data_IF_359815887890
#
_entry.id   IF_359815887890
#
_cell.length_a   1.000
_cell.length_b   1.000
_cell.length_c   1.000
_cell.angle_alpha   90.00
_cell.angle_beta   90.00
_cell.angle_gamma   90.00
#
_symmetry.space_group_name_H-M   'P 1'
#
loop_
_entity.id
_entity.type
_entity.pdbx_description
1 polymer ?
#
# COMPACT_ATOMS: atom_id res chain seq x y z
N UNK A 1 23.96 25.89 11.14
CA UNK A 1 23.10 25.62 11.88
C UNK A 1 21.95 24.17 11.67
N UNK A 2 21.59 24.06 12.23
CA UNK A 2 21.08 22.34 12.08
C UNK A 2 19.53 22.86 11.39
N UNK A 3 19.47 22.15 10.46
CA UNK A 3 18.51 22.29 9.12
C UNK A 3 17.15 22.83 9.88
N UNK A 4 16.47 23.45 9.26
CA UNK A 4 14.68 23.51 10.10
C UNK A 4 14.12 22.40 9.72
N UNK A 5 13.92 22.05 11.02
CA UNK A 5 13.07 20.83 10.95
C UNK A 5 11.26 20.70 9.96
N UNK A 6 11.20 20.37 8.94
CA UNK A 6 10.14 20.36 7.79
C UNK A 6 8.56 20.14 8.89
N UNK A 7 8.05 20.93 9.12
CA UNK A 7 6.73 20.27 9.69
C UNK A 7 6.20 18.99 8.38
N UNK A 8 5.96 18.06 8.94
CA UNK A 8 5.29 17.25 8.29
C UNK A 8 4.07 17.48 7.85
N UNK A 9 4.06 16.89 6.89
CA UNK A 9 2.48 17.61 6.20
C UNK A 9 1.03 17.23 6.55
N UNK A 10 0.07 17.56 6.60
CA UNK A 10 -1.04 17.57 7.21
C UNK A 10 -2.11 16.93 6.31
N UNK A 11 -2.53 15.71 6.16
CA UNK A 11 -3.69 15.46 5.60
C UNK A 11 -4.63 15.18 5.78
N UNK A 12 -5.91 15.72 4.88
CA UNK A 12 -7.08 15.80 5.40
C UNK A 12 -7.50 14.26 5.30
N UNK A 13 -8.17 13.40 6.39
CA UNK A 13 -8.55 12.41 6.59
C UNK A 13 -9.47 11.75 5.41
N UNK A 14 -10.02 12.74 5.17
CA UNK A 14 -11.64 12.55 4.31
C UNK A 14 -10.91 12.24 2.76
N UNK A 15 -10.29 13.35 2.46
CA UNK A 15 -9.65 13.51 0.91
C UNK A 15 -9.08 12.30 0.80
N UNK A 16 -7.83 11.95 1.74
CA UNK A 16 -7.34 11.01 1.58
C UNK A 16 -7.64 9.31 1.53
N UNK A 17 -9.02 9.29 1.91
CA UNK A 17 -10.26 8.51 2.22
C UNK A 17 -10.58 8.09 0.60
N UNK A 18 -11.30 9.46 0.44
CA UNK A 18 -11.95 9.61 -1.34
C UNK A 18 -10.60 9.18 -2.28
N UNK A 19 -9.40 9.53 -1.96
CA UNK A 19 -8.47 9.22 -2.95
C UNK A 19 -7.96 7.98 -3.38
N UNK A 20 -7.72 7.16 -2.04
CA UNK A 20 -7.23 5.64 -1.83
C UNK A 20 -8.68 4.44 -2.46
N UNK A 21 -10.02 5.08 -1.89
CA UNK A 21 -11.00 4.72 -2.70
C UNK A 21 -11.27 4.52 -4.34
N UNK A 22 -10.74 6.05 -4.70
CA UNK A 22 -10.98 6.07 -6.01
C UNK A 22 -9.72 4.77 -6.90
N UNK A 23 -8.23 5.50 -6.49
CA UNK A 23 -7.32 4.87 -6.57
C UNK A 23 -7.50 2.92 -7.20
N UNK A 24 -8.28 2.44 -5.64
CA UNK A 24 -8.42 1.27 -6.02
C UNK A 24 -9.83 0.82 -6.95
N UNK A 25 -10.90 1.72 -6.95
CA UNK A 25 -11.90 1.15 -7.68
C UNK A 25 -11.22 1.75 -9.09
N UNK A 26 -10.35 2.46 -10.04
CA UNK A 26 -9.66 2.34 -10.78
C UNK A 26 -8.88 0.80 -11.33
N UNK A 27 -7.92 0.37 -9.88
CA UNK A 27 -6.92 -0.36 -10.22
C UNK A 27 -8.04 -1.88 -10.29
N UNK A 28 -8.63 -1.85 -9.56
CA UNK A 28 -9.69 -2.78 -9.96
C UNK A 28 -10.87 -3.19 -11.16
N UNK A 29 -10.90 -1.63 -11.39
CA UNK A 29 -11.65 -1.75 -13.03
C UNK A 29 -10.74 -2.27 -14.05
N UNK A 30 -9.51 -2.03 -14.31
CA UNK A 30 -8.06 -2.24 -15.29
C UNK A 30 -8.25 -3.87 -14.64
N UNK A 31 -8.28 -4.14 -13.69
CA UNK A 31 -7.63 -5.76 -13.26
C UNK A 31 -8.58 -6.67 -13.78
N UNK A 32 -9.78 -6.37 -13.58
CA UNK A 32 -11.10 -7.24 -14.60
C UNK A 32 -10.61 -7.31 -15.98
N UNK A 33 -10.49 -6.38 -17.12
CA UNK A 33 -10.23 -6.56 -18.25
C UNK A 33 -8.78 -7.39 -18.53
N UNK A 34 -7.88 -7.75 -17.36
CA UNK A 34 -6.94 -8.33 -17.88
C UNK A 34 -6.92 -9.71 -17.85
N UNK A 35 -6.43 -10.45 -19.26
CA UNK A 35 -6.29 -11.94 -19.79
C UNK A 35 -5.15 -12.62 -19.14
N UNK A 36 -5.43 -13.63 -18.47
CA UNK A 36 -4.61 -14.57 -18.46
C UNK A 36 -2.87 -14.98 -18.60
N UNK A 37 -2.66 -14.21 -19.79
CA UNK A 37 -1.66 -14.20 -21.07
C UNK A 37 -1.26 -12.53 -20.36
N UNK A 38 -1.95 -11.54 -20.03
CA UNK A 38 -1.07 -10.42 -19.47
C UNK A 38 -0.95 -10.69 -18.07
N UNK A 39 -2.08 -10.92 -17.40
CA UNK A 39 -1.28 -11.20 -15.87
C UNK A 39 -0.11 -12.15 -15.56
N UNK A 40 0.38 -12.81 -16.76
CA UNK A 40 1.54 -13.17 -16.80
C UNK A 40 2.56 -12.79 -17.03
N UNK A 41 2.33 -11.29 -17.60
CA UNK A 41 3.71 -10.35 -18.05
C UNK A 41 4.61 -10.00 -16.95
N UNK A 42 5.77 -9.51 -17.20
CA UNK A 42 6.36 -8.93 -16.14
C UNK A 42 6.02 -7.53 -16.10
N UNK A 43 6.74 -7.66 -14.61
CA UNK A 43 7.13 -5.89 -14.18
C UNK A 43 8.28 -5.65 -14.40
N UNK A 44 8.50 -3.70 -13.39
CA UNK A 44 9.93 -3.65 -13.15
C UNK A 44 10.00 -4.21 -11.43
N UNK A 45 9.54 -4.59 -10.86
CA UNK A 45 9.32 -5.18 -9.79
C UNK A 45 10.07 -6.23 -9.30
N UNK A 46 11.59 -6.61 -9.87
CA UNK A 46 12.06 -7.38 -10.08
C UNK A 46 11.53 -9.12 -11.04
N UNK A 47 11.14 -10.34 -10.43
CA UNK A 47 10.58 -11.17 -10.83
C UNK A 47 9.17 -10.97 -10.95
N UNK A 48 8.60 -10.19 -10.19
CA UNK A 48 6.92 -10.21 -10.38
C UNK A 48 6.44 -10.10 -11.38
N UNK A 49 5.60 -11.01 -12.11
CA UNK A 49 4.54 -10.82 -13.20
C UNK A 49 3.53 -9.84 -12.65
N UNK A 50 2.64 -9.01 -13.62
CA UNK A 50 0.88 -8.70 -13.06
C UNK A 50 0.52 -8.85 -12.14
N UNK A 51 -0.13 -10.61 -12.06
CA UNK A 51 -0.57 -10.93 -11.40
C UNK A 51 -0.07 -11.13 -9.74
N UNK A 52 1.28 -10.70 -9.58
CA UNK A 52 1.63 -11.00 -8.13
C UNK A 52 1.79 -9.33 -7.76
N UNK A 53 1.68 -8.56 -8.73
CA UNK A 53 1.21 -7.06 -8.48
C UNK A 53 -0.03 -6.71 -7.74
N UNK A 54 -1.04 -7.54 -9.03
CA UNK A 54 -2.16 -7.10 -8.28
C UNK A 54 -2.40 -8.37 -7.08
N UNK A 55 -2.05 -9.29 -6.61
CA UNK A 55 -2.40 -9.74 -5.43
C UNK A 55 -1.87 -8.93 -4.37
N UNK A 56 -0.53 -8.76 -3.99
CA UNK A 56 -0.07 -7.26 -3.59
C UNK A 56 -0.93 -6.21 -2.82
N UNK A 57 -1.42 -5.41 -4.17
CA UNK A 57 -1.91 -4.64 -4.38
C UNK A 57 -3.10 -4.74 -3.15
N UNK A 58 -3.75 -6.11 -3.27
CA UNK A 58 -5.12 -7.19 -2.29
C UNK A 58 -4.50 -6.92 -1.51
N UNK A 59 -3.35 -7.37 -0.52
CA UNK A 59 -2.81 -7.77 0.89
C UNK A 59 -3.02 -6.27 1.36
N UNK A 60 -2.75 -5.38 0.54
CA UNK A 60 -2.20 -4.27 1.50
C UNK A 60 -3.82 -3.95 2.00
N UNK A 61 -4.59 -3.55 1.40
CA UNK A 61 -6.28 -3.58 1.84
C UNK A 61 -7.06 -4.34 2.80
N UNK A 62 -6.53 -5.99 2.62
CA UNK A 62 -6.60 -6.68 3.54
C UNK A 62 -6.47 -6.52 5.23
N UNK A 63 -5.00 -6.13 5.03
CA UNK A 63 -4.14 -5.16 6.12
C UNK A 63 -4.69 -4.21 6.89
N UNK A 64 -5.85 -3.26 5.64
CA UNK A 64 -6.21 -2.13 6.20
C UNK A 64 -7.69 -2.90 7.08
N UNK A 65 -8.42 -3.30 6.20
CA UNK A 65 -9.38 -4.32 7.38
C UNK A 65 -9.12 -4.86 8.38
N UNK A 66 -7.45 -5.77 8.36
CA UNK A 66 -7.47 -6.35 9.76
C UNK A 66 -7.40 -5.43 10.73
N UNK A 67 -6.27 -4.49 10.40
CA UNK A 67 -5.99 -3.30 11.42
C UNK A 67 -7.16 -2.39 12.05
N UNK A 68 -8.29 -2.37 11.56
CA UNK A 68 -9.40 -1.44 11.81
C UNK A 68 -10.09 -2.27 13.32
N UNK A 69 -10.17 -3.80 12.68
CA UNK A 69 -10.42 -4.75 13.90
C UNK A 69 -9.87 -4.57 15.39
N UNK A 70 -8.38 -4.19 15.27
CA UNK A 70 -7.66 -4.00 16.63
C UNK A 70 -8.01 -2.74 17.33
N UNK A 71 -7.33 -3.38 18.70
CA UNK A 71 -7.64 -1.87 19.28
C UNK A 71 -7.12 -0.53 18.98
N UNK A 72 -7.51 0.24 19.21
CA UNK A 72 -7.91 1.75 18.65
C UNK A 72 -6.47 2.25 19.65
N UNK A 73 -5.51 2.56 18.75
CA UNK A 73 -4.05 3.02 19.48
C UNK A 73 -4.23 4.57 20.47
N UNK A 74 -4.11 4.44 21.98
CA UNK A 74 -3.91 5.59 22.42
C UNK A 74 -3.26 7.13 21.48
N UNK A 75 -2.74 7.07 20.61
CA UNK A 75 -1.60 8.16 19.90
C UNK A 75 -1.20 7.66 18.22
N UNK A 76 -1.46 8.32 17.79
CA UNK A 76 -0.34 8.34 16.54
C UNK A 76 1.15 8.66 16.88
N UNK A 77 1.64 7.65 16.60
CA UNK A 77 3.86 7.97 17.34
C UNK A 77 3.84 7.51 15.90
N UNK A 78 3.60 7.39 14.28
CA UNK A 78 3.93 7.51 13.10
C UNK A 78 3.71 8.13 12.52
N UNK A 79 4.47 9.31 11.27
CA UNK A 79 3.86 9.65 10.35
C UNK A 79 4.15 9.07 8.78
N UNK A 80 3.63 9.25 7.87
CA UNK A 80 3.31 8.62 6.66
C UNK A 80 4.57 8.79 6.39
N UNK A 81 5.54 9.38 6.24
CA UNK A 81 6.98 9.63 6.00
C UNK A 81 7.78 8.56 6.57
N UNK A 82 7.64 8.17 7.74
CA UNK A 82 8.57 7.34 8.30
C UNK A 82 8.02 5.58 8.37
N UNK A 83 6.37 5.50 7.70
CA UNK A 83 6.22 4.37 7.37
C UNK A 83 6.98 3.47 6.48
N UNK A 84 8.30 3.81 4.97
CA UNK A 84 9.18 3.28 4.46
C UNK A 84 9.96 2.61 4.99
N UNK A 85 10.45 3.40 6.21
CA UNK A 85 11.48 2.81 6.98
C UNK A 85 11.02 1.79 8.25
N UNK A 86 9.83 1.99 8.95
CA UNK A 86 9.32 1.38 9.58
C UNK A 86 9.04 -0.23 9.53
N UNK A 87 8.56 -0.51 7.73
CA UNK A 87 8.17 -1.96 7.39
C UNK A 87 9.64 -2.37 6.68
N UNK A 88 10.54 -1.67 6.15
CA UNK A 88 11.62 -1.98 5.26
C UNK A 88 12.15 -3.64 6.02
N UNK A 89 12.05 -3.62 7.26
CA UNK A 89 12.66 -5.14 7.76
C UNK A 89 11.65 -6.24 7.49
N UNK A 90 10.50 -5.63 7.16
CA UNK A 90 9.42 -6.83 6.98
C UNK A 90 9.18 -6.95 4.91
N UNK A 91 9.59 -6.10 4.81
CA UNK A 91 9.94 -6.09 2.97
C UNK A 91 9.90 -7.40 2.39
N UNK A 92 10.58 -8.51 2.72
CA UNK A 92 10.45 -9.66 1.90
C UNK A 92 9.51 -10.29 2.58
N UNK A 93 8.83 -10.56 4.03
CA UNK A 93 7.98 -11.03 4.43
C UNK A 93 6.16 -10.47 3.81
N UNK A 94 6.53 -8.93 3.28
CA UNK A 94 5.34 -8.79 3.02
C UNK A 94 5.46 -9.06 1.47
N UNK A 95 6.23 -9.03 0.58
CA UNK A 95 6.47 -9.73 -0.76
C UNK A 95 5.90 -10.92 -0.72
N UNK A 96 6.44 -11.65 0.17
CA UNK A 96 5.28 -13.47 0.30
C UNK A 96 4.39 -13.80 -0.17
N UNK A 97 3.35 -12.62 0.94
CA UNK A 97 2.62 -12.18 0.39
C UNK A 97 1.42 -12.17 -0.75
N UNK A 98 2.19 -12.01 -1.57
CA UNK A 98 1.88 -11.93 -3.09
C UNK A 98 2.07 -12.86 -3.73
N UNK A 99 2.46 -13.78 -3.54
CA UNK A 99 2.62 -15.05 -4.82
C UNK A 99 1.65 -16.03 -4.58
#
# INVERSE_FOLDING_TARGET
MPPARKRPRAYDPARTRAAVLAQFGSVRAAVRTLTPEQLALPTRLGDWTVRELVAHVGTALAAVDRLLGEAEPRRQDGRLLDWPFAIAADADAIAATAR
#
